data_IF_072192566331
#
_entry.id   IF_072192566331
#
_cell.length_a   1.000
_cell.length_b   1.000
_cell.length_c   1.000
_cell.angle_alpha   90.00
_cell.angle_beta   90.00
_cell.angle_gamma   90.00
#
_symmetry.space_group_name_H-M   'P 1'
#
loop_
_entity.id
_entity.type
_entity.pdbx_description
1 polymer ?
#
# COMPACT_ATOMS: atom_id res chain seq x y z
N UNK A 1 -98.59 44.20 10.50
CA UNK A 1 -97.55 44.13 9.84
C UNK A 1 -97.08 45.35 10.79
N UNK A 2 -95.50 44.95 11.39
CA UNK A 2 -94.30 45.79 11.38
C UNK A 2 -94.62 46.24 12.82
N UNK A 3 -95.09 45.86 14.04
CA UNK A 3 -94.34 46.48 15.69
C UNK A 3 -93.93 45.05 16.52
N UNK A 4 -93.51 43.82 16.04
CA UNK A 4 -92.89 43.15 16.52
C UNK A 4 -91.65 43.00 15.82
N UNK A 5 -90.55 43.89 15.17
CA UNK A 5 -89.86 43.66 14.79
C UNK A 5 -88.30 43.73 15.65
N UNK A 6 -88.51 45.56 15.88
CA UNK A 6 -87.62 45.98 16.90
C UNK A 6 -86.91 45.64 17.84
N UNK A 7 -87.60 45.15 18.84
CA UNK A 7 -87.41 44.59 20.45
C UNK A 7 -86.39 43.70 20.02
N UNK A 8 -86.72 42.64 19.20
CA UNK A 8 -86.07 41.24 18.86
C UNK A 8 -84.79 41.60 18.56
N UNK A 9 -84.42 42.70 17.57
CA UNK A 9 -83.39 42.84 17.05
C UNK A 9 -82.10 43.22 17.91
N UNK A 10 -82.71 44.78 19.00
CA UNK A 10 -81.79 45.29 19.78
C UNK A 10 -81.37 43.62 20.57
N UNK A 11 -82.12 42.82 21.14
CA UNK A 11 -81.38 41.46 21.75
C UNK A 11 -80.69 40.98 21.12
N UNK A 12 -80.79 40.86 19.79
CA UNK A 12 -79.99 40.12 19.34
C UNK A 12 -78.84 40.18 18.96
N UNK A 13 -78.53 42.04 18.70
CA UNK A 13 -77.35 42.62 19.11
C UNK A 13 -76.54 42.79 20.12
N UNK A 14 -76.95 42.76 21.01
CA UNK A 14 -76.11 42.52 22.09
C UNK A 14 -75.66 41.26 22.39
N UNK A 15 -76.50 40.04 22.08
CA UNK A 15 -75.93 38.76 22.41
C UNK A 15 -74.79 38.20 21.58
N UNK A 16 -74.72 38.74 19.82
CA UNK A 16 -73.78 38.98 19.43
C UNK A 16 -72.63 39.68 19.50
N UNK A 17 -72.34 40.90 19.99
CA UNK A 17 -71.38 41.15 20.51
C UNK A 17 -70.28 40.75 21.31
N UNK A 18 -70.72 39.96 22.00
CA UNK A 18 -69.84 39.12 23.38
C UNK A 18 -69.03 38.10 22.45
N UNK A 19 -70.31 37.41 21.25
CA UNK A 19 -70.14 36.37 21.00
C UNK A 19 -68.50 36.93 20.02
N UNK A 20 -68.66 37.77 18.98
CA UNK A 20 -67.93 38.17 18.08
C UNK A 20 -66.85 38.74 18.43
N UNK A 21 -66.28 39.39 20.15
CA UNK A 21 -65.08 39.85 20.91
C UNK A 21 -64.50 38.01 21.17
N UNK A 22 -65.58 37.23 21.39
CA UNK A 22 -64.59 35.82 22.07
C UNK A 22 -64.61 34.96 20.84
N UNK A 23 -65.22 35.56 19.49
CA UNK A 23 -64.25 35.10 18.40
C UNK A 23 -63.46 35.41 17.45
N UNK A 24 -63.53 36.88 17.77
CA UNK A 24 -62.37 37.73 17.68
C UNK A 24 -60.74 37.04 18.21
N UNK A 25 -60.69 37.02 19.88
CA UNK A 25 -59.98 36.25 20.76
C UNK A 25 -59.34 34.95 20.47
N UNK A 26 -60.55 34.60 20.39
CA UNK A 26 -60.03 32.44 20.04
C UNK A 26 -59.00 32.66 18.72
N UNK A 27 -59.57 33.42 17.62
CA UNK A 27 -58.70 33.39 16.25
C UNK A 27 -57.50 34.00 16.69
N UNK A 28 -56.99 35.52 17.25
CA UNK A 28 -56.25 35.46 17.74
C UNK A 28 -54.94 34.59 18.60
N UNK A 29 -55.67 34.35 19.37
CA UNK A 29 -54.84 32.86 20.20
C UNK A 29 -54.62 31.93 19.23
N UNK A 30 -55.60 31.47 18.52
CA UNK A 30 -55.14 30.03 17.44
C UNK A 30 -53.66 30.27 16.53
N UNK A 31 -54.23 32.07 16.08
CA UNK A 31 -52.91 32.46 15.15
C UNK A 31 -51.52 32.01 16.04
N UNK A 32 -51.77 33.25 17.02
CA UNK A 32 -50.26 33.11 18.02
C UNK A 32 -50.00 31.64 18.17
N UNK A 33 -50.57 30.31 18.75
CA UNK A 33 -49.72 29.51 18.72
C UNK A 33 -49.89 28.75 17.62
N UNK A 34 -50.48 29.15 16.50
CA UNK A 34 -50.00 28.44 15.54
C UNK A 34 -48.35 28.92 14.96
N UNK A 35 -48.44 30.10 15.43
CA UNK A 35 -47.29 31.00 14.92
C UNK A 35 -46.29 30.34 15.92
N UNK A 36 -46.20 30.40 16.96
CA UNK A 36 -45.49 29.19 17.69
C UNK A 36 -44.83 27.99 17.48
N UNK A 37 -46.02 26.95 17.52
CA UNK A 37 -45.78 25.89 16.81
C UNK A 37 -44.89 26.16 15.68
N UNK A 38 -44.95 27.19 15.02
CA UNK A 38 -44.26 26.93 13.69
C UNK A 38 -42.46 27.56 14.30
N UNK A 39 -42.45 28.52 15.33
CA UNK A 39 -41.64 28.58 15.11
C UNK A 39 -40.72 27.12 16.35
N UNK A 40 -41.55 26.96 17.08
CA UNK A 40 -40.68 25.55 17.70
C UNK A 40 -40.38 24.26 16.71
N UNK A 41 -41.01 24.52 15.66
CA UNK A 41 -40.91 23.47 14.87
C UNK A 41 -39.48 23.31 14.11
N UNK A 42 -39.38 24.74 13.23
CA UNK A 42 -38.32 25.70 12.58
C UNK A 42 -37.14 25.72 13.46
N UNK A 43 -36.94 25.56 14.61
CA UNK A 43 -35.69 25.78 15.97
C UNK A 43 -35.73 23.99 15.62
N UNK A 44 -36.69 23.62 16.29
CA UNK A 44 -36.27 22.09 16.51
C UNK A 44 -35.49 21.06 14.73
N UNK A 45 -36.02 21.92 13.48
CA UNK A 45 -35.30 21.37 12.15
C UNK A 45 -33.91 22.05 12.30
N UNK A 46 -33.80 23.38 12.61
CA UNK A 46 -32.14 23.80 12.98
C UNK A 46 -31.16 23.16 13.84
N UNK A 47 -31.70 22.80 14.80
CA UNK A 47 -31.08 21.91 15.24
C UNK A 47 -30.92 20.36 15.26
N UNK A 48 -31.52 19.81 14.50
CA UNK A 48 -31.04 18.24 13.53
C UNK A 48 -30.49 18.64 12.72
N UNK A 49 -30.60 19.62 12.04
CA UNK A 49 -29.58 19.72 10.68
C UNK A 49 -28.14 20.21 11.21
N UNK A 50 -28.16 21.00 12.13
CA UNK A 50 -26.43 21.79 13.22
C UNK A 50 -26.18 19.90 13.34
N UNK A 51 -26.88 18.82 13.87
CA UNK A 51 -26.74 17.70 14.44
C UNK A 51 -26.15 16.60 13.20
N UNK A 52 -27.04 16.68 12.61
CA UNK A 52 -26.41 16.07 11.07
C UNK A 52 -25.59 16.58 10.19
N UNK A 53 -25.12 17.82 10.67
CA UNK A 53 -23.67 18.52 9.88
C UNK A 53 -23.04 17.98 10.70
N UNK A 54 -22.64 18.48 12.18
CA UNK A 54 -21.74 17.63 12.86
C UNK A 54 -21.05 15.90 12.62
N UNK A 55 -22.13 15.22 12.80
CA UNK A 55 -22.35 13.93 12.38
C UNK A 55 -21.39 13.32 11.01
N UNK A 56 -22.16 14.29 9.41
CA UNK A 56 -21.61 14.08 8.86
C UNK A 56 -19.98 14.23 8.72
N UNK A 57 -19.37 15.10 9.46
CA UNK A 57 -17.74 15.51 9.57
C UNK A 57 -17.69 14.76 10.40
N UNK A 58 -18.00 14.42 11.22
CA UNK A 58 -17.37 12.93 11.88
C UNK A 58 -16.77 11.45 11.10
N UNK A 59 -18.11 11.49 10.18
CA UNK A 59 -18.41 10.18 9.64
C UNK A 59 -17.02 10.45 8.46
N UNK A 60 -17.05 11.68 7.82
CA UNK A 60 -15.98 11.73 6.71
C UNK A 60 -14.87 12.32 7.33
N UNK A 61 -14.36 12.71 8.49
CA UNK A 61 -13.01 12.69 9.44
C UNK A 61 -12.52 10.92 9.63
N UNK A 62 -13.40 10.38 10.39
CA UNK A 62 -13.15 8.94 10.33
C UNK A 62 -13.15 8.08 8.79
N UNK A 63 -13.79 8.44 7.76
CA UNK A 63 -13.34 7.79 6.62
C UNK A 63 -11.70 8.00 5.60
N UNK A 64 -11.51 9.48 5.87
CA UNK A 64 -10.26 10.03 5.46
C UNK A 64 -9.30 9.57 6.59
N UNK A 65 -9.25 9.18 7.42
CA UNK A 65 -8.44 8.52 8.72
C UNK A 65 -8.36 7.15 8.17
N UNK A 66 -9.20 6.10 8.48
CA UNK A 66 -8.88 5.07 7.41
C UNK A 66 -8.37 4.52 6.50
N UNK A 67 -9.20 5.40 4.98
CA UNK A 67 -7.79 5.89 3.97
C UNK A 67 -6.66 5.61 4.53
N UNK A 68 -6.34 7.08 5.09
CA UNK A 68 -5.10 7.45 5.06
C UNK A 68 -4.19 6.23 6.45
N UNK A 69 -5.08 5.57 6.80
CA UNK A 69 -3.63 4.05 7.45
C UNK A 69 -3.64 3.59 6.69
N UNK A 70 -4.85 2.97 6.21
CA UNK A 70 -4.95 2.14 4.52
C UNK A 70 -3.42 2.25 3.70
N UNK A 71 -3.76 3.84 3.65
CA UNK A 71 -2.32 4.34 2.87
C UNK A 71 -0.98 4.18 3.40
N UNK A 72 -0.90 4.41 4.44
CA UNK A 72 0.33 3.97 5.33
C UNK A 72 0.74 2.90 5.52
N UNK A 73 -0.07 2.30 5.75
CA UNK A 73 0.02 0.28 5.76
C UNK A 73 1.03 -0.07 4.68
N UNK A 74 -0.27 0.19 3.23
CA UNK A 74 0.22 0.34 1.38
C UNK A 74 1.47 0.88 1.65
N UNK A 75 2.16 1.79 1.43
CA UNK A 75 3.41 2.71 1.79
C UNK A 75 4.55 2.03 2.50
N UNK A 76 4.15 1.54 4.06
CA UNK A 76 5.11 0.89 4.67
C UNK A 76 5.39 -0.72 4.06
N UNK A 77 4.61 -1.32 3.71
CA UNK A 77 4.78 -2.70 3.05
C UNK A 77 5.58 -2.39 1.26
N UNK A 78 5.40 -1.93 0.63
CA UNK A 78 6.07 -1.63 -0.14
C UNK A 78 7.79 -0.70 -0.28
N UNK A 79 7.84 0.10 0.98
CA UNK A 79 8.92 0.00 1.56
C UNK A 79 9.98 -1.09 1.87
N UNK A 80 8.99 -2.28 2.68
CA UNK A 80 9.68 -3.62 3.13
C UNK A 80 9.98 -4.06 2.04
N UNK A 81 9.00 -4.56 0.78
CA UNK A 81 9.46 -5.16 -0.04
C UNK A 81 10.63 -4.33 -1.18
N UNK A 82 10.64 -3.20 -1.21
CA UNK A 82 11.69 -2.54 -2.27
C UNK A 82 13.08 -2.97 -1.29
N UNK A 83 13.14 -2.52 0.06
CA UNK A 83 14.11 -2.89 0.76
C UNK A 83 14.97 -4.50 0.46
N UNK A 84 13.87 -5.29 0.90
CA UNK A 84 14.78 -6.84 0.63
C UNK A 84 14.76 -6.54 -1.24
N UNK A 85 14.06 -6.18 -1.90
CA UNK A 85 14.56 -7.01 -3.83
C UNK A 85 15.86 -6.30 -3.90
N UNK A 86 16.22 -4.99 -2.92
CA UNK A 86 17.22 -4.24 -2.93
C UNK A 86 18.61 -4.85 -2.66
N UNK A 87 18.10 -5.53 -1.49
CA UNK A 87 19.13 -6.48 -1.28
C UNK A 87 19.45 -7.34 -1.67
N UNK A 88 18.28 -8.49 -1.86
CA UNK A 88 18.73 -9.87 -2.56
C UNK A 88 19.44 -9.20 -4.23
N UNK A 89 19.43 -8.34 -5.10
CA UNK A 89 19.61 -8.33 -5.98
C UNK A 89 21.31 -7.49 -5.48
N UNK A 90 21.61 -6.84 -4.46
CA UNK A 90 23.02 -6.39 -4.21
C UNK A 90 23.49 -7.88 -4.09
N UNK A 91 23.05 -8.97 -3.34
CA UNK A 91 24.00 -10.25 -3.38
C UNK A 91 24.07 -10.97 -4.24
N UNK A 92 23.24 -11.12 -5.49
CA UNK A 92 23.23 -11.33 -6.47
C UNK A 92 24.05 -11.03 -7.03
N UNK A 93 24.32 -9.47 -7.24
CA UNK A 93 25.62 -8.58 -8.61
C UNK A 93 26.91 -9.18 -7.53
N UNK A 94 26.64 -9.33 -6.39
CA UNK A 94 28.21 -9.25 -5.59
C UNK A 94 28.70 -10.60 -5.94
N UNK A 95 27.88 -11.73 -5.79
CA UNK A 95 28.01 -13.16 -6.61
C UNK A 95 28.49 -13.38 -7.94
N UNK A 96 28.26 -12.28 -8.51
CA UNK A 96 28.40 -12.31 -10.20
C UNK A 96 29.41 -11.74 -9.93
N UNK A 97 30.02 -11.16 -9.46
CA UNK A 97 31.60 -10.24 -9.76
C UNK A 97 32.43 -11.32 -9.27
N UNK A 98 31.96 -12.21 -8.13
CA UNK A 98 32.73 -12.97 -7.66
C UNK A 98 33.32 -14.38 -8.64
N UNK A 99 31.93 -14.93 -8.74
CA UNK A 99 32.04 -15.61 -10.11
C UNK A 99 33.03 -15.32 -11.36
N UNK A 100 32.32 -14.64 -11.64
CA UNK A 100 33.44 -13.34 -13.24
C UNK A 100 35.06 -13.46 -12.84
N UNK A 101 35.30 -13.12 -11.81
CA UNK A 101 36.55 -13.09 -10.88
C UNK A 101 37.15 -14.23 -11.25
N UNK A 102 36.91 -15.27 -10.33
CA UNK A 102 36.79 -16.06 -10.68
C UNK A 102 37.60 -17.38 -11.60
N UNK A 103 36.31 -17.22 -12.94
CA UNK A 103 36.94 -17.68 -14.20
C UNK A 103 37.59 -16.96 -14.92
N UNK A 104 37.90 -15.36 -14.49
CA UNK A 104 39.32 -15.05 -14.94
C UNK A 104 40.40 -15.44 -14.86
N UNK A 105 40.72 -15.27 -13.36
CA UNK A 105 41.88 -16.29 -12.73
C UNK A 105 42.31 -17.56 -13.51
N UNK A 106 40.81 -18.47 -13.26
CA UNK A 106 40.96 -19.64 -13.49
C UNK A 106 41.66 -19.92 -15.23
N UNK A 107 40.97 -19.12 -16.27
CA UNK A 107 41.43 -19.22 -17.72
C UNK A 107 42.45 -18.50 -17.99
N UNK A 108 43.27 -17.77 -16.95
CA UNK A 108 44.49 -17.30 -16.99
C UNK A 108 45.38 -18.40 -16.66
N UNK A 109 45.26 -18.97 -15.26
CA UNK A 109 45.76 -19.82 -15.27
C UNK A 109 45.86 -21.14 -15.77
N UNK A 110 44.96 -21.52 -16.51
CA UNK A 110 45.17 -22.32 -17.68
C UNK A 110 45.94 -22.18 -18.61
N UNK A 111 46.21 -21.00 -19.01
CA UNK A 111 47.15 -20.68 -20.38
C UNK A 111 48.39 -21.01 -19.71
N UNK A 112 48.99 -20.66 -18.53
CA UNK A 112 50.07 -20.09 -17.84
C UNK A 112 50.28 -21.89 -17.93
N UNK A 113 49.34 -23.10 -17.22
CA UNK A 113 49.96 -24.37 -17.23
C UNK A 113 49.97 -25.06 -18.62
N UNK A 114 49.46 -24.44 -19.72
CA UNK A 114 49.30 -24.77 -20.91
C UNK A 114 50.84 -24.31 -21.54
N UNK A 115 51.23 -22.89 -21.01
CA UNK A 115 52.80 -22.57 -21.72
C UNK A 115 54.12 -23.24 -20.91
N UNK A 116 53.69 -23.92 -19.14
CA UNK A 116 54.26 -24.20 -18.78
C UNK A 116 54.20 -25.96 -19.02
N UNK A 117 53.60 -26.35 -19.86
CA UNK A 117 53.32 -27.62 -20.13
C UNK A 117 54.42 -27.82 -21.77
N UNK A 118 54.82 -26.71 -22.44
CA UNK A 118 55.12 -26.62 -23.81
C UNK A 118 56.33 -26.25 -23.27
N UNK A 119 56.71 -25.28 -22.55
CA UNK A 119 58.08 -25.47 -22.45
C UNK A 119 58.70 -27.43 -22.21
N UNK A 120 60.11 -26.89 -22.79
CA UNK A 120 60.49 -28.15 -22.72
C UNK A 120 61.50 -28.07 -21.29
N UNK A 121 60.11 -28.48 -20.28
CA UNK A 121 60.69 -28.20 -18.49
C UNK A 121 61.33 -29.90 -18.36
N UNK A 122 61.19 -30.46 -19.37
CA UNK A 122 62.40 -31.96 -18.94
C UNK A 122 63.93 -31.48 -19.25
N UNK A 123 64.20 -30.78 -19.80
CA UNK A 123 65.40 -30.39 -20.28
C UNK A 123 65.87 -28.96 -19.09
N UNK A 124 64.98 -28.89 -18.25
CA UNK A 124 65.83 -27.78 -16.98
C UNK A 124 66.58 -28.21 -16.25
N UNK A 125 67.45 -27.13 -15.28
CA UNK A 125 67.42 -27.71 -14.35
C UNK A 125 66.60 -28.14 -13.00
N UNK A 126 67.19 -29.34 -12.03
CA UNK A 126 66.17 -30.26 -11.24
C UNK A 126 65.74 -29.04 -10.62
N UNK A 127 66.06 -28.04 -10.04
CA UNK A 127 64.92 -26.81 -9.07
C UNK A 127 64.24 -25.76 -10.05
N UNK A 128 64.06 -26.15 -11.42
CA UNK A 128 63.08 -25.59 -11.98
C UNK A 128 61.91 -26.24 -12.70
N UNK A 129 62.77 -27.87 -12.61
CA UNK A 129 61.51 -28.84 -13.31
C UNK A 129 60.82 -28.87 -11.29
N UNK A 130 61.25 -28.80 -10.29
CA UNK A 130 60.58 -29.39 -8.94
C UNK A 130 59.11 -27.95 -8.92
N UNK A 131 59.78 -26.46 -9.39
CA UNK A 131 58.77 -25.58 -9.14
C UNK A 131 57.78 -25.65 -10.25
N UNK A 132 58.03 -26.11 -11.66
CA UNK A 132 56.79 -26.24 -12.39
C UNK A 132 56.13 -27.49 -12.10
N UNK A 133 56.36 -28.48 -12.24
CA UNK A 133 55.97 -29.42 -11.24
C UNK A 133 54.90 -28.86 -10.33
N UNK A 134 55.33 -28.49 -9.00
CA UNK A 134 54.09 -27.44 -8.09
C UNK A 134 52.89 -26.78 -8.80
N UNK A 135 53.72 -25.87 -9.97
CA UNK A 135 52.84 -24.82 -10.38
C UNK A 135 51.76 -25.92 -11.05
N UNK A 136 51.77 -26.73 -11.34
CA UNK A 136 51.44 -28.18 -12.44
C UNK A 136 50.30 -28.82 -11.80
N UNK A 137 50.59 -29.13 -10.32
CA UNK A 137 50.41 -29.93 -9.93
C UNK A 137 48.80 -28.71 -8.72
N UNK A 138 49.71 -27.14 -8.41
CA UNK A 138 48.70 -26.52 -7.95
C UNK A 138 47.90 -26.41 -8.92
N UNK A 139 47.72 -25.68 -10.09
CA UNK A 139 47.13 -25.34 -11.10
C UNK A 139 45.83 -26.82 -11.32
N UNK A 140 45.77 -27.63 -10.89
CA UNK A 140 45.17 -28.91 -11.06
C UNK A 140 44.06 -28.70 -9.94
N UNK A 141 43.93 -28.37 -8.84
CA UNK A 141 43.26 -28.33 -8.04
C UNK A 141 42.09 -26.99 -8.53
N UNK A 142 41.14 -27.60 -9.75
CA UNK A 142 40.13 -26.60 -10.03
C UNK A 142 39.92 -25.32 -8.45
N UNK A 143 40.43 -24.06 -9.49
CA UNK A 143 39.88 -22.81 -7.99
C UNK A 143 38.34 -22.90 -8.17
N UNK A 144 37.42 -24.25 -8.26
CA UNK A 144 36.14 -24.15 -7.62
C UNK A 144 36.31 -23.65 -6.11
N UNK A 145 35.98 -22.55 -6.15
CA UNK A 145 35.41 -22.01 -4.83
C UNK A 145 34.10 -23.06 -4.88
N UNK A 146 34.01 -23.89 -4.31
CA UNK A 146 33.00 -24.55 -3.54
C UNK A 146 31.77 -24.12 -2.16
N UNK A 147 30.81 -23.64 -2.68
CA UNK A 147 30.02 -23.08 -1.48
C UNK A 147 29.40 -24.36 -1.07
N UNK A 148 30.10 -25.05 0.12
CA UNK A 148 29.37 -25.63 0.83
C UNK A 148 29.61 -27.20 0.66
N UNK A 149 30.25 -27.68 -0.77
CA UNK A 149 30.15 -28.99 -1.42
C UNK A 149 29.24 -28.97 -2.13
N UNK A 150 28.13 -28.14 -2.97
CA UNK A 150 27.03 -28.26 -3.28
C UNK A 150 27.03 -27.56 -4.67
N UNK A 151 27.71 -26.03 -4.35
CA UNK A 151 27.61 -25.28 -5.62
C UNK A 151 29.26 -24.86 -6.45
N UNK A 152 29.62 -25.41 -7.21
CA UNK A 152 30.53 -24.76 -8.28
C UNK A 152 30.48 -22.87 -8.26
N UNK A 153 31.04 -22.25 -8.10
CA UNK A 153 30.96 -21.13 -8.41
C UNK A 153 31.58 -20.85 -10.00
N UNK A 154 30.83 -21.22 -10.81
CA UNK A 154 31.21 -20.63 -11.85
C UNK A 154 30.43 -19.85 -12.66
N UNK A 155 30.39 -19.09 -13.88
CA UNK A 155 29.27 -18.08 -14.53
C UNK A 155 28.01 -19.04 -15.05
N UNK A 156 28.57 -20.05 -15.47
CA UNK A 156 27.16 -21.08 -16.03
C UNK A 156 26.64 -21.85 -15.11
N UNK A 157 26.95 -22.03 -13.58
CA UNK A 157 25.87 -22.49 -12.89
C UNK A 157 25.36 -21.24 -12.23
N UNK A 158 25.85 -20.48 -11.88
CA UNK A 158 24.97 -19.33 -11.79
C UNK A 158 24.25 -18.64 -12.92
N UNK A 159 24.17 -18.85 -13.84
CA UNK A 159 23.22 -18.71 -14.69
C UNK A 159 22.25 -19.73 -15.17
N UNK A 160 22.75 -21.19 -15.08
CA UNK A 160 21.50 -21.98 -14.61
C UNK A 160 20.77 -21.48 -13.72
N UNK A 161 20.99 -21.37 -12.47
CA UNK A 161 20.04 -21.31 -11.06
C UNK A 161 19.27 -19.93 -11.46
N UNK A 162 20.10 -18.99 -12.19
CA UNK A 162 19.06 -18.06 -12.84
C UNK A 162 17.87 -17.95 -13.33
N UNK A 163 17.60 -19.25 -14.10
CA UNK A 163 17.26 -19.43 -15.51
C UNK A 163 15.83 -20.29 -14.95
N UNK A 164 16.71 -21.50 -14.08
CA UNK A 164 15.83 -22.25 -13.18
C UNK A 164 14.77 -21.31 -12.38
N UNK A 165 15.51 -20.16 -11.46
CA UNK A 165 14.41 -19.31 -10.68
C UNK A 165 13.44 -18.87 -11.27
N UNK A 166 13.71 -18.29 -12.60
CA UNK A 166 13.05 -17.69 -13.61
C UNK A 166 11.65 -18.25 -14.06
N UNK A 167 11.68 -19.36 -14.36
CA UNK A 167 10.81 -20.67 -14.74
C UNK A 167 9.79 -21.22 -13.46
N UNK A 168 10.73 -21.53 -12.54
CA UNK A 168 9.85 -21.49 -11.25
C UNK A 168 9.10 -20.05 -10.78
N UNK A 169 9.17 -18.86 -10.95
CA UNK A 169 8.52 -18.14 -11.24
C UNK A 169 7.70 -17.35 -12.01
N UNK A 170 7.94 -17.79 -13.24
CA UNK A 170 7.02 -17.83 -14.66
C UNK A 170 5.60 -18.99 -14.18
N UNK A 171 6.19 -20.22 -13.71
CA UNK A 171 4.91 -20.78 -13.25
C UNK A 171 4.11 -20.51 -11.80
N UNK A 172 4.80 -20.15 -11.32
CA UNK A 172 4.08 -19.34 -10.12
C UNK A 172 3.00 -18.18 -10.42
N UNK A 173 3.85 -17.36 -11.16
CA UNK A 173 2.66 -16.08 -11.85
C UNK A 173 1.90 -16.58 -12.89
N UNK A 174 1.78 -18.03 -13.46
CA UNK A 174 0.88 -18.33 -13.98
C UNK A 174 -0.48 -18.80 -13.09
N UNK A 175 -0.14 -19.25 -12.02
CA UNK A 175 -1.40 -19.80 -11.25
C UNK A 175 -2.00 -18.67 -10.36
N UNK A 176 -1.93 -17.69 -10.50
CA UNK A 176 -2.69 -16.24 -9.98
C UNK A 176 -3.50 -15.82 -11.30
#
# INVERSE_FOLDING_TARGET
MTLLSGQTIHKLVHITDPIRKRAASSFENHDYNMECDTWRCEERRLELQEQATAVKECILSHKKAIEFVHLMSKLFRWTEMAMSGIYVIGELIHIFFLSLMAQFIFDHSLKVRESAYSCSWYNMPTKIQKDVVMILMRSRLPCKVMAGQLFVMSLENFCAILQTSMSYFTVLASFR
#
